data_IF_000137191917
#
_entry.id   IF_000137191917
#
_cell.length_a   1.000
_cell.length_b   1.000
_cell.length_c   1.000
_cell.angle_alpha   90.00
_cell.angle_beta   90.00
_cell.angle_gamma   90.00
#
_symmetry.space_group_name_H-M   'P 1'
#
loop_
_entity.id
_entity.type
_entity.pdbx_description
1 polymer ?
#
# COMPACT_ATOMS: atom_id res chain seq x y z
N UNK A 1 53.99 5.30 -13.56
CA UNK A 1 52.62 4.73 -13.41
C UNK A 1 51.64 5.31 -13.02
N UNK A 2 50.83 5.35 -14.03
CA UNK A 2 49.59 6.44 -14.04
C UNK A 2 48.89 5.92 -13.12
N UNK A 3 48.43 6.66 -11.74
CA UNK A 3 47.41 6.03 -10.92
C UNK A 3 46.15 6.09 -11.48
N UNK A 4 45.48 5.17 -11.01
CA UNK A 4 43.93 4.90 -11.30
C UNK A 4 43.68 5.17 -10.03
N UNK A 5 42.68 5.94 -9.76
CA UNK A 5 42.17 6.64 -8.31
C UNK A 5 40.63 6.09 -9.15
N UNK A 6 39.59 5.59 -8.10
CA UNK A 6 38.40 5.53 -8.52
C UNK A 6 37.08 6.62 -8.30
N UNK A 7 36.94 6.87 -9.57
CA UNK A 7 35.80 8.19 -9.91
C UNK A 7 34.55 7.84 -9.01
N UNK A 8 34.56 8.82 -7.92
CA UNK A 8 33.79 8.96 -7.10
C UNK A 8 32.11 9.34 -7.96
N UNK A 9 31.55 8.52 -8.46
CA UNK A 9 30.31 9.31 -9.01
C UNK A 9 29.78 10.09 -7.80
N UNK A 10 29.44 11.30 -7.94
CA UNK A 10 28.65 11.85 -7.18
C UNK A 10 27.14 12.01 -7.68
N UNK A 11 26.43 10.99 -6.60
CA UNK A 11 25.21 10.62 -6.80
C UNK A 11 24.39 12.68 -6.39
N UNK A 12 23.83 12.76 -7.84
CA UNK A 12 23.07 13.88 -7.96
C UNK A 12 21.92 13.72 -6.88
N UNK A 13 21.81 14.90 -6.48
CA UNK A 13 20.76 15.15 -4.86
C UNK A 13 19.33 15.30 -5.68
N UNK A 14 18.53 14.19 -5.00
CA UNK A 14 17.31 14.28 -6.09
C UNK A 14 16.30 15.56 -6.08
N UNK A 15 16.34 16.19 -7.37
CA UNK A 15 15.64 17.31 -8.05
C UNK A 15 14.70 17.20 -7.74
N UNK A 16 13.79 17.82 -6.53
CA UNK A 16 12.51 18.05 -6.94
C UNK A 16 11.66 19.23 -7.62
N UNK A 17 10.75 18.08 -8.26
CA UNK A 17 10.29 18.83 -9.21
C UNK A 17 9.14 19.67 -9.17
N UNK A 18 8.73 20.61 -10.18
CA UNK A 18 7.73 21.85 -9.88
C UNK A 18 6.22 20.60 -9.49
N UNK A 19 6.17 19.39 -10.68
CA UNK A 19 5.36 18.83 -10.11
C UNK A 19 5.17 18.03 -8.69
N UNK A 20 6.18 17.48 -7.87
CA UNK A 20 6.42 17.05 -6.74
C UNK A 20 6.13 18.18 -5.94
N UNK A 21 6.41 19.10 -6.38
CA UNK A 21 5.90 20.03 -5.22
C UNK A 21 4.62 20.97 -5.28
N UNK A 22 4.17 20.67 -6.18
CA UNK A 22 2.63 20.94 -6.50
C UNK A 22 1.60 19.61 -5.51
N UNK A 23 2.37 18.44 -5.96
CA UNK A 23 1.92 17.17 -4.85
C UNK A 23 1.96 17.22 -3.88
N UNK A 24 3.01 17.72 -3.19
CA UNK A 24 2.92 17.82 -1.99
C UNK A 24 2.42 19.05 -0.87
N UNK A 25 2.11 19.77 -1.86
CA UNK A 25 1.49 21.30 -1.44
C UNK A 25 0.10 20.30 -1.23
N UNK A 26 -0.74 19.39 -2.26
CA UNK A 26 -1.84 19.01 -2.33
C UNK A 26 -2.26 17.65 -1.77
N UNK A 27 -1.23 17.44 -0.64
CA UNK A 27 -1.19 16.35 -0.09
C UNK A 27 -1.40 14.97 -0.11
N UNK A 28 -0.63 14.75 -1.42
CA UNK A 28 -1.45 13.88 -2.25
C UNK A 28 0.11 13.15 -2.78
N UNK A 29 0.08 11.54 -2.10
CA UNK A 29 0.83 10.57 -2.79
C UNK A 29 0.17 9.33 -3.72
N UNK A 30 1.63 8.82 -4.44
CA UNK A 30 1.44 7.97 -5.64
C UNK A 30 1.77 6.37 -4.79
N UNK A 31 1.05 6.00 -4.62
CA UNK A 31 1.49 4.41 -4.69
C UNK A 31 1.30 3.55 -5.88
N UNK A 32 2.05 3.61 -7.19
CA UNK A 32 1.41 3.28 -8.20
C UNK A 32 2.63 2.47 -8.75
N UNK A 33 2.39 0.67 -9.58
CA UNK A 33 3.69 0.05 -9.99
C UNK A 33 3.62 -0.85 -9.28
N UNK A 34 4.60 -1.75 -8.87
CA UNK A 34 5.00 -3.00 -8.26
C UNK A 34 5.36 -2.39 -6.78
N UNK A 35 5.11 -2.96 -5.52
CA UNK A 35 5.66 -2.39 -3.96
C UNK A 35 7.07 -2.94 -4.21
N UNK A 36 8.15 -2.05 -3.97
CA UNK A 36 9.05 -2.70 -3.66
C UNK A 36 9.55 -2.00 -2.53
N UNK A 37 10.84 -2.43 -2.02
CA UNK A 37 12.06 -1.24 -1.25
C UNK A 37 12.17 0.41 -1.59
N UNK A 38 12.26 0.28 -2.85
CA UNK A 38 12.45 2.05 -3.58
C UNK A 38 11.39 2.28 -3.35
N UNK A 39 10.06 2.13 -3.08
CA UNK A 39 8.87 3.00 -3.28
C UNK A 39 8.11 2.81 -1.96
N UNK A 40 8.55 2.04 -1.01
CA UNK A 40 8.97 2.05 0.46
C UNK A 40 9.28 3.42 1.38
N UNK A 41 10.59 3.40 0.90
CA UNK A 41 11.28 4.44 0.92
C UNK A 41 10.77 5.69 0.38
N UNK A 42 10.40 5.72 -0.73
CA UNK A 42 10.14 7.38 -1.47
C UNK A 42 8.65 7.58 -0.80
N UNK A 43 7.78 6.57 -0.29
CA UNK A 43 6.63 6.98 -0.33
C UNK A 43 6.74 7.26 1.68
N UNK A 44 7.06 6.35 2.61
CA UNK A 44 7.86 6.85 4.11
C UNK A 44 7.75 8.32 4.02
N UNK A 45 8.84 8.56 2.88
CA UNK A 45 9.73 9.61 3.18
C UNK A 45 8.75 10.96 2.88
N UNK A 46 7.52 11.17 1.94
CA UNK A 46 6.91 11.91 1.74
C UNK A 46 5.54 11.61 2.98
N UNK A 47 5.42 10.72 3.17
CA UNK A 47 4.32 10.69 4.53
C UNK A 47 4.89 11.08 5.44
N UNK A 48 5.85 10.87 6.28
CA UNK A 48 6.46 12.21 7.21
C UNK A 48 6.62 13.49 7.35
N UNK A 49 7.30 13.46 5.65
CA UNK A 49 7.87 14.85 5.43
C UNK A 49 6.45 15.90 5.32
N UNK A 50 5.05 15.50 5.23
CA UNK A 50 3.71 15.94 4.95
C UNK A 50 3.37 15.97 6.26
N UNK A 51 3.70 15.03 7.51
CA UNK A 51 3.06 14.84 8.98
C UNK A 51 3.79 16.28 9.54
N UNK A 52 4.99 16.74 9.27
CA UNK A 52 6.22 17.79 9.72
C UNK A 52 5.88 18.58 9.29
N UNK A 53 5.08 19.25 8.10
CA UNK A 53 4.81 20.08 7.46
C UNK A 53 3.39 20.57 7.71
N UNK A 54 2.58 19.50 8.01
CA UNK A 54 1.19 19.69 8.68
C UNK A 54 0.72 18.28 9.19
N UNK A 55 0.51 18.27 10.74
CA UNK A 55 0.01 17.22 11.50
C UNK A 55 -1.57 17.00 11.03
N UNK A 56 -2.06 18.22 11.22
CA UNK A 56 -3.51 18.19 11.01
C UNK A 56 -3.72 18.01 9.46
N UNK A 57 -3.72 18.17 8.50
CA UNK A 57 -4.00 18.23 7.19
C UNK A 57 -3.86 16.52 6.43
N UNK A 58 -5.29 16.82 6.23
CA UNK A 58 -4.94 14.80 5.67
C UNK A 58 -4.54 14.66 4.75
N UNK A 59 -3.69 13.24 4.28
CA UNK A 59 -3.18 12.92 3.41
C UNK A 59 -3.79 11.81 2.60
N UNK A 60 -3.88 12.17 1.05
CA UNK A 60 -4.43 11.43 -0.01
C UNK A 60 -3.56 10.52 -0.91
N UNK A 61 -3.70 8.67 -0.14
CA UNK A 61 -2.73 8.21 -1.16
C UNK A 61 -3.65 7.27 -2.19
N UNK A 62 -2.82 7.69 -3.70
CA UNK A 62 -3.69 6.90 -4.79
C UNK A 62 -2.89 5.53 -4.77
N UNK A 63 -3.92 4.19 -5.18
CA UNK A 63 -3.42 3.20 -4.91
C UNK A 63 -3.66 2.92 -6.34
N UNK A 64 -2.69 2.23 -7.20
CA UNK A 64 -2.74 1.73 -8.54
C UNK A 64 -1.35 1.17 -8.48
N UNK A 65 -1.87 -0.43 -7.97
CA UNK A 65 -0.30 -1.34 -7.41
C UNK A 65 -0.96 -2.72 -7.81
N UNK A 66 -0.33 -3.82 -8.34
CA UNK A 66 -0.42 -5.06 -8.37
C UNK A 66 -0.42 -5.81 -7.47
N UNK A 67 0.68 -4.61 -6.43
CA UNK A 67 1.16 -5.41 -5.34
C UNK A 67 2.83 -5.66 -5.16
N UNK A 68 3.38 -6.79 -4.64
CA UNK A 68 4.21 -6.70 -4.38
C UNK A 68 4.97 -7.20 -3.07
N UNK A 69 6.40 -6.84 -2.61
CA UNK A 69 7.39 -7.39 -1.56
C UNK A 69 6.40 -6.99 -0.64
N UNK A 70 6.07 -8.05 0.16
CA UNK A 70 5.15 -8.24 2.00
C UNK A 70 5.62 -7.21 2.50
N UNK A 71 7.12 -6.87 2.93
CA UNK A 71 7.82 -6.20 4.14
C UNK A 71 7.96 -5.06 3.41
N UNK A 72 7.86 -4.34 2.78
CA UNK A 72 8.20 -2.79 1.86
C UNK A 72 6.45 -2.93 1.85
N UNK A 73 5.50 -3.22 1.77
CA UNK A 73 3.63 -3.21 1.55
C UNK A 73 3.72 -2.97 3.29
N UNK A 74 3.87 -3.28 4.07
CA UNK A 74 4.13 -3.22 5.59
C UNK A 74 4.60 -2.03 5.85
N UNK A 75 5.95 -2.00 5.69
CA UNK A 75 6.34 -0.41 5.85
C UNK A 75 5.52 0.51 5.69
N UNK A 76 4.67 0.41 4.73
CA UNK A 76 4.24 1.69 3.65
C UNK A 76 2.92 2.18 4.74
N UNK A 77 2.11 0.54 4.95
CA UNK A 77 1.19 0.21 5.94
C UNK A 77 0.83 1.20 7.03
N UNK A 78 2.51 0.69 8.06
CA UNK A 78 2.55 0.70 8.91
C UNK A 78 2.62 2.32 9.21
N UNK A 79 3.77 3.07 8.22
CA UNK A 79 3.92 4.25 8.75
C UNK A 79 3.05 4.91 8.63
N UNK A 80 2.08 5.23 7.45
CA UNK A 80 0.68 5.78 7.31
C UNK A 80 -0.63 5.37 8.43
N UNK A 81 0.08 4.37 9.31
CA UNK A 81 -1.40 4.16 10.32
C UNK A 81 -0.78 4.86 11.33
N UNK A 82 0.72 4.77 11.72
CA UNK A 82 1.40 5.39 12.55
C UNK A 82 1.69 7.10 13.12
N UNK A 83 1.67 7.92 11.44
CA UNK A 83 1.63 9.40 11.66
C UNK A 83 0.25 9.82 12.07
N UNK A 84 0.16 11.12 12.24
CA UNK A 84 -1.07 11.75 12.89
C UNK A 84 -1.65 12.38 11.85
N UNK A 85 -1.66 12.79 10.78
CA UNK A 85 -2.32 13.22 9.10
C UNK A 85 -3.23 12.20 9.18
N UNK A 86 -4.80 12.43 9.16
CA UNK A 86 -5.61 11.81 8.64
C UNK A 86 -5.09 10.99 7.41
N UNK A 87 -5.40 9.90 7.21
CA UNK A 87 -5.40 9.25 5.63
C UNK A 87 -6.48 8.60 4.84
N UNK A 88 -6.57 8.81 3.79
CA UNK A 88 -7.70 8.99 2.79
C UNK A 88 -7.13 8.58 1.82
N UNK A 89 -7.53 6.48 1.05
CA UNK A 89 -6.63 5.72 0.16
C UNK A 89 -8.12 6.37 -0.73
N UNK A 90 -8.06 6.00 -2.05
CA UNK A 90 -8.19 6.21 -3.49
C UNK A 90 -7.88 5.18 -4.15
N UNK A 91 -8.59 3.91 -4.53
CA UNK A 91 -8.34 3.08 -5.50
C UNK A 91 -8.55 3.67 -7.09
N UNK A 92 -7.30 4.15 -7.26
CA UNK A 92 -7.15 4.69 -9.13
C UNK A 92 -6.84 3.51 -10.08
N UNK A 93 -7.30 2.39 -10.16
CA UNK A 93 -7.18 1.46 -11.46
C UNK A 93 -7.33 0.16 -10.73
N UNK A 94 -5.83 0.29 -10.11
CA UNK A 94 -5.93 -1.52 -8.89
C UNK A 94 -5.24 -1.29 -7.96
N UNK A 95 -5.82 -2.19 -6.48
CA UNK A 95 -5.35 -2.55 -5.61
C UNK A 95 -5.11 -4.27 -5.17
N UNK A 96 -3.88 -4.63 -5.67
CA UNK A 96 -3.88 -6.05 -5.74
C UNK A 96 -2.74 -6.57 -4.61
N UNK A 97 -3.38 -7.66 -4.07
CA UNK A 97 -2.22 -8.09 -3.40
C UNK A 97 -1.79 -7.24 -1.94
N UNK A 98 -0.24 -6.79 -1.56
CA UNK A 98 0.03 -6.03 -0.78
C UNK A 98 -0.28 -4.28 -1.46
N UNK A 99 -1.12 -3.99 -2.47
CA UNK A 99 -1.57 -3.23 -2.89
C UNK A 99 -2.77 -2.36 -2.47
N UNK A 100 -3.80 -3.60 -2.02
CA UNK A 100 -4.67 -3.87 -1.69
C UNK A 100 -4.88 -3.41 -0.25
N UNK A 101 -3.42 -4.37 0.52
CA UNK A 101 -3.34 -4.34 2.00
C UNK A 101 -2.78 -2.73 2.62
N UNK A 102 -1.97 -2.25 1.39
CA UNK A 102 -1.52 -0.42 1.77
C UNK A 102 -2.68 0.33 1.84
N UNK A 103 -4.15 -0.04 0.83
CA UNK A 103 -5.21 0.89 0.79
C UNK A 103 -6.20 0.52 2.27
N UNK A 104 -5.74 -0.27 3.22
CA UNK A 104 -6.43 -0.94 4.17
C UNK A 104 -5.81 0.08 5.05
N UNK A 105 -4.38 0.67 4.99
CA UNK A 105 -3.85 1.79 5.99
C UNK A 105 -5.05 3.16 6.59
N UNK A 106 -6.09 3.15 5.56
CA UNK A 106 -6.59 4.46 5.91
C UNK A 106 -7.72 3.98 6.79
N UNK A 107 -8.77 4.36 7.80
CA UNK A 107 -9.78 4.18 8.54
C UNK A 107 -11.05 4.35 7.61
N UNK A 108 -12.04 3.13 7.95
CA UNK A 108 -12.86 2.11 7.19
C UNK A 108 -13.52 3.45 6.34
N UNK A 109 -13.96 4.17 6.61
CA UNK A 109 -14.92 5.40 6.07
C UNK A 109 -13.77 5.91 4.81
N UNK A 110 -12.75 5.83 5.44
CA UNK A 110 -11.89 6.64 4.57
C UNK A 110 -10.77 6.29 3.01
N UNK A 111 -11.84 4.84 3.15
CA UNK A 111 -10.92 3.92 1.83
C UNK A 111 -12.01 4.29 0.80
N UNK A 112 -11.49 4.83 -0.36
CA UNK A 112 -12.50 5.57 -1.62
C UNK A 112 -12.22 4.47 -2.81
N UNK A 113 -12.89 4.33 -4.07
CA UNK A 113 -12.41 3.72 -5.24
C UNK A 113 -13.28 4.49 -6.46
N UNK A 114 -12.46 4.46 -7.29
CA UNK A 114 -13.11 4.64 -8.22
C UNK A 114 -13.99 3.82 -9.29
N UNK A 115 -15.08 4.53 -9.93
CA UNK A 115 -15.93 3.18 -10.57
C UNK A 115 -15.37 2.35 -11.29
N UNK A 116 -13.78 2.87 -11.84
CA UNK A 116 -14.01 1.19 -13.20
C UNK A 116 -12.59 0.59 -11.82
N UNK A 117 -12.35 0.73 -10.63
CA UNK A 117 -11.27 0.02 -10.20
C UNK A 117 -11.56 -1.25 -9.80
N UNK A 118 -10.13 -2.08 -9.21
CA UNK A 118 -10.46 -3.34 -8.99
C UNK A 118 -9.55 -3.68 -7.94
N UNK A 119 -10.14 -4.60 -7.16
CA UNK A 119 -9.66 -4.98 -5.79
C UNK A 119 -9.04 -6.51 -5.85
N UNK A 120 -7.77 -7.05 -6.06
CA UNK A 120 -7.21 -8.57 -5.58
C UNK A 120 -6.82 -8.64 -4.46
N UNK A 121 -7.34 -9.89 -3.45
CA UNK A 121 -6.98 -10.23 -2.48
C UNK A 121 -6.54 -12.31 -2.70
N UNK A 122 -5.22 -12.30 -2.51
CA UNK A 122 -4.87 -13.67 -2.44
C UNK A 122 -3.73 -13.77 -1.07
N UNK A 123 -3.28 -14.82 -0.98
CA UNK A 123 -2.70 -15.71 0.20
C UNK A 123 -1.05 -14.96 -0.63
N UNK A 124 -0.03 -15.05 0.18
CA UNK A 124 1.22 -14.32 0.09
C UNK A 124 2.21 -15.61 -0.64
N UNK A 125 2.43 -15.53 -1.53
CA UNK A 125 3.67 -16.43 -2.47
C UNK A 125 5.38 -16.06 -1.92
N UNK A 126 5.92 -17.15 -2.19
CA UNK A 126 7.46 -16.98 -2.10
C UNK A 126 7.39 -16.48 -3.82
N UNK A 127 7.99 -15.79 -4.10
CA UNK A 127 8.64 -15.57 -5.60
C UNK A 127 9.53 -16.09 -6.03
N UNK A 128 9.74 -16.88 -6.84
CA UNK A 128 11.15 -17.70 -7.45
C UNK A 128 11.41 -18.63 -7.14
N UNK A 129 12.77 -19.39 -6.76
CA UNK A 129 13.08 -20.81 -5.99
C UNK A 129 13.77 -20.90 -4.97
N UNK A 130 13.22 -21.43 -4.26
CA UNK A 130 13.76 -21.44 -2.79
C UNK A 130 14.75 -22.60 -3.02
N UNK A 131 16.09 -22.80 -2.83
CA UNK A 131 17.15 -23.91 -2.15
C UNK A 131 17.33 -23.65 -0.73
N UNK A 132 17.81 -24.67 -0.21
CA UNK A 132 18.54 -25.04 1.02
C UNK A 132 18.40 -26.48 1.58
N UNK A 133 18.81 -26.37 3.13
CA UNK A 133 18.90 -27.68 3.63
C UNK A 133 17.33 -28.10 4.25
N UNK A 134 17.06 -29.21 4.40
CA UNK A 134 15.79 -29.18 4.53
C UNK A 134 15.25 -28.69 5.92
N UNK A 135 15.72 -28.34 6.95
CA UNK A 135 15.53 -27.06 7.73
C UNK A 135 15.62 -26.12 7.80
N UNK A 136 16.30 -25.16 6.95
CA UNK A 136 15.84 -23.95 6.07
C UNK A 136 14.53 -24.25 5.00
N UNK A 137 14.47 -24.93 4.60
CA UNK A 137 13.11 -25.21 3.55
C UNK A 137 12.22 -24.87 5.03
N UNK A 138 11.87 -25.96 6.28
CA UNK A 138 10.92 -25.73 6.96
C UNK A 138 10.67 -24.35 7.37
N UNK A 139 11.70 -23.85 7.68
CA UNK A 139 11.97 -22.30 8.47
C UNK A 139 11.10 -21.40 7.37
N UNK A 140 11.34 -20.95 5.81
CA UNK A 140 10.12 -20.56 5.23
C UNK A 140 9.34 -21.20 4.85
N UNK A 141 8.61 -22.36 5.20
CA UNK A 141 7.34 -23.06 4.86
C UNK A 141 6.63 -21.90 6.32
N UNK A 142 7.04 -22.23 7.30
CA UNK A 142 6.45 -21.74 8.57
C UNK A 142 6.15 -20.01 8.43
N UNK A 143 7.10 -19.42 8.12
CA UNK A 143 7.41 -17.93 8.09
C UNK A 143 5.90 -17.37 7.34
N UNK A 144 5.88 -18.44 6.15
CA UNK A 144 5.05 -17.92 4.96
C UNK A 144 3.63 -18.34 5.61
N UNK A 145 3.46 -19.70 6.07
CA UNK A 145 2.10 -19.76 6.75
C UNK A 145 2.02 -19.02 7.97
N UNK A 146 2.74 -18.36 8.62
CA UNK A 146 2.23 -17.20 9.43
C UNK A 146 2.00 -16.17 9.47
N UNK A 147 2.95 -15.59 7.91
CA UNK A 147 2.54 -14.04 7.19
C UNK A 147 1.03 -14.43 7.09
N UNK A 148 1.01 -15.99 6.26
CA UNK A 148 -0.76 -15.82 5.64
C UNK A 148 -1.79 -15.90 6.33
N UNK A 149 -1.80 -16.36 7.84
CA UNK A 149 -2.11 -16.09 9.03
C UNK A 149 -2.54 -14.83 9.32
N UNK A 150 -1.51 -14.09 9.57
CA UNK A 150 -0.93 -12.85 9.88
C UNK A 150 -2.02 -11.77 9.22
N UNK A 151 -2.26 -11.87 7.59
CA UNK A 151 -2.80 -11.25 6.46
C UNK A 151 -4.37 -11.67 6.62
N UNK A 152 -4.82 -12.94 6.70
CA UNK A 152 -5.79 -12.96 7.05
C UNK A 152 -6.90 -12.18 8.46
N UNK A 153 -5.75 -12.30 9.52
CA UNK A 153 -6.53 -11.48 10.48
C UNK A 153 -6.37 -9.61 10.22
N UNK A 154 -5.73 -9.59 9.56
CA UNK A 154 -5.54 -7.93 9.36
C UNK A 154 -6.62 -7.51 8.37
N UNK A 155 -7.38 -8.45 7.22
CA UNK A 155 -7.98 -8.24 6.65
C UNK A 155 -9.27 -8.21 7.21
N UNK A 156 -9.64 -9.05 8.01
CA UNK A 156 -10.80 -9.36 9.24
C UNK A 156 -10.95 -8.29 9.98
N UNK A 157 -10.09 -8.08 10.73
CA UNK A 157 -9.85 -6.52 11.40
C UNK A 157 -10.30 -5.36 11.13
N UNK A 158 -9.46 -5.12 9.42
CA UNK A 158 -10.02 -3.68 8.78
C UNK A 158 -10.87 -3.72 8.37
N UNK A 159 -11.66 -4.74 7.70
CA UNK A 159 -13.12 -4.62 7.34
C UNK A 159 -14.16 -5.21 8.28
N UNK A 160 -14.03 -5.48 9.19
CA UNK A 160 -14.97 -6.15 10.35
C UNK A 160 -15.46 -7.18 9.87
N UNK A 161 -15.71 -8.26 8.66
CA UNK A 161 -16.40 -9.36 8.32
C UNK A 161 -15.14 -10.82 9.02
N UNK A 162 -16.01 -11.73 8.96
CA UNK A 162 -15.48 -12.54 10.15
C UNK A 162 -13.95 -13.45 9.23
N UNK A 163 -13.16 -14.01 10.03
CA UNK A 163 -12.20 -14.39 9.79
C UNK A 163 -11.82 -15.31 9.11
N UNK A 164 -13.30 -16.40 8.95
CA UNK A 164 -13.32 -17.57 8.15
C UNK A 164 -13.25 -17.11 6.57
N UNK A 165 -14.43 -15.92 6.50
CA UNK A 165 -14.64 -15.70 5.06
C UNK A 165 -13.50 -14.62 4.35
N UNK A 166 -12.11 -14.55 5.16
CA UNK A 166 -10.68 -14.15 4.29
C UNK A 166 -10.01 -15.70 4.09
N UNK A 167 -10.39 -16.48 5.13
CA UNK A 167 -9.72 -17.96 4.95
C UNK A 167 -9.92 -18.42 3.79
N UNK A 168 -10.99 -18.86 3.43
CA UNK A 168 -11.72 -19.21 2.09
C UNK A 168 -11.35 -17.80 0.98
N UNK A 169 -11.67 -16.51 1.15
CA UNK A 169 -11.64 -15.75 -0.24
C UNK A 169 -9.95 -15.68 -0.77
N UNK A 170 -9.13 -16.04 0.32
CA UNK A 170 -7.43 -15.42 -0.23
C UNK A 170 -7.21 -16.70 -0.63
N UNK A 171 -7.48 -18.01 -0.35
CA UNK A 171 -7.15 -19.11 -0.69
C UNK A 171 -7.13 -19.28 -2.29
N UNK A 172 -7.31 -18.28 -3.27
CA UNK A 172 -7.26 -17.92 -4.65
C UNK A 172 -7.14 -16.93 -4.86
N UNK A 173 -6.90 -16.31 -5.69
CA UNK A 173 -7.01 -15.14 -6.64
C UNK A 173 -8.86 -14.75 -6.41
N UNK A 174 -9.38 -13.79 -5.53
CA UNK A 174 -10.22 -13.36 -5.51
C UNK A 174 -10.46 -11.78 -6.10
N UNK A 175 -10.83 -11.72 -7.39
CA UNK A 175 -11.39 -9.77 -8.07
C UNK A 175 -12.49 -9.91 -7.21
N UNK A 176 -12.78 -8.53 -7.27
CA UNK A 176 -13.55 -8.01 -6.96
C UNK A 176 -13.28 -6.44 -7.32
N UNK A 177 -14.85 -5.95 -8.53
CA UNK A 177 -15.14 -5.07 -8.70
C UNK A 177 -15.67 -3.96 -7.16
N UNK A 178 -15.93 -3.04 -7.50
CA UNK A 178 -15.75 -1.95 -6.75
C UNK A 178 -16.73 -2.07 -5.43
N UNK A 179 -18.21 -2.28 -6.19
CA UNK A 179 -19.33 -2.57 -5.27
C UNK A 179 -18.92 -3.79 -4.62
N UNK A 180 -18.43 -4.92 -5.43
CA UNK A 180 -18.22 -6.43 -4.03
C UNK A 180 -17.28 -6.03 -3.09
N UNK A 181 -16.62 -4.71 -3.40
CA UNK A 181 -15.02 -4.75 -2.46
C UNK A 181 -16.11 -3.64 -1.21
N UNK A 182 -16.86 -3.30 -1.80
CA UNK A 182 -17.47 -1.97 -0.48
C UNK A 182 -18.15 -3.01 0.60
N UNK A 183 -18.85 -4.09 0.08
CA UNK A 183 -19.89 -5.06 0.18
C UNK A 183 -19.25 -6.24 1.14
N UNK A 184 -17.56 -6.15 0.87
CA UNK A 184 -16.97 -6.89 1.56
C UNK A 184 -16.07 -6.14 2.79
N UNK A 185 -16.26 -4.83 2.73
CA UNK A 185 -15.81 -3.44 3.75
C UNK A 185 -13.97 -3.16 3.10
N UNK A 186 -14.00 -3.70 2.30
CA UNK A 186 -12.85 -3.26 2.00
C UNK A 186 -12.55 -1.51 1.41
N UNK A 187 -13.58 -1.02 1.16
CA UNK A 187 -13.89 0.40 1.35
C UNK A 187 -15.16 0.64 1.33
N UNK A 188 -15.16 1.87 1.48
CA UNK A 188 -16.23 2.78 2.08
C UNK A 188 -17.29 3.18 1.17
N UNK A 189 -16.49 3.94 -0.08
CA UNK A 189 -17.49 4.23 -0.75
C UNK A 189 -16.58 4.59 -2.46
N UNK A 190 -17.88 4.60 -3.33
CA UNK A 190 -17.09 4.98 -4.67
C UNK A 190 -17.76 6.25 -4.97
N UNK A 191 -16.40 7.11 -5.52
CA UNK A 191 -16.58 8.17 -6.25
C UNK A 191 -15.90 8.71 -7.27
N UNK A 192 -16.81 9.42 -8.41
CA UNK A 192 -16.10 9.82 -9.73
C UNK A 192 -15.79 10.92 -10.03
N UNK A 193 -15.79 12.49 -9.12
CA UNK A 193 -15.54 13.48 -9.38
C UNK A 193 -14.70 13.58 -7.80
N UNK A 194 -14.27 15.03 -8.31
CA UNK A 194 -13.29 16.16 -7.69
C UNK A 194 -14.02 16.73 -6.45
N UNK A 195 -15.30 16.89 -6.64
CA UNK A 195 -15.96 17.51 -5.71
C UNK A 195 -16.24 16.70 -4.85
N UNK A 196 -16.55 14.90 -4.91
CA UNK A 196 -16.96 14.41 -4.07
C UNK A 196 -15.85 13.98 -2.81
N UNK A 197 -14.80 13.93 -3.44
CA UNK A 197 -13.28 13.82 -2.85
C UNK A 197 -13.07 15.25 -2.02
N UNK A 198 -13.59 15.94 -2.66
CA UNK A 198 -12.80 17.48 -1.47
C UNK A 198 -14.18 17.66 -0.69
N UNK A 199 -15.24 16.95 -0.68
CA UNK A 199 -16.23 17.02 0.55
C UNK A 199 -16.51 15.74 1.35
N UNK A 200 -15.38 14.54 0.93
CA UNK A 200 -14.65 14.07 1.62
C UNK A 200 -13.93 14.06 2.75
N UNK A 201 -12.75 15.12 2.76
CA UNK A 201 -11.87 15.57 3.13
C UNK A 201 -12.32 16.72 3.98
N UNK A 202 -13.36 17.40 3.79
CA UNK A 202 -13.96 18.18 4.72
C UNK A 202 -14.46 17.62 6.24
N UNK A 203 -14.70 16.31 6.23
CA UNK A 203 -15.35 15.99 7.31
C UNK A 203 -14.88 16.17 8.54
#
# INVERSE_FOLDING_TARGET
MSENQPEIKTVQAPTFTPIDQHLFEARTIFVSGEVDSEMAVKVNRQLLAMERANANAPIVLWIDSPGGEIHSGFSIYDTARFIQPRIVTVVVGLAASMGSVISLCAEKEDRLAFPNSKLLIHQPLISGVIRGQASDLAIHAQDIIETKKKLHRLYAERTGAPLEKFVEFMERDKWLLPKEAQDLGLISKIISTRKELEAHLKR
#
